data_IF_492260009168
#
_entry.id   IF_492260009168
#
_cell.length_a   1.000
_cell.length_b   1.000
_cell.length_c   1.000
_cell.angle_alpha   90.00
_cell.angle_beta   90.00
_cell.angle_gamma   90.00
#
_symmetry.space_group_name_H-M   'P 1'
#
loop_
_entity.id
_entity.type
_entity.pdbx_description
1 polymer ?
#
# COMPACT_ATOMS: atom_id res chain seq x y z
N UNK A 1 -12.83 8.44 -36.08
CA UNK A 1 -13.29 7.62 -34.51
C UNK A 1 -12.23 7.55 -33.72
N UNK A 2 -11.41 6.82 -34.05
CA UNK A 2 -10.13 6.22 -33.43
C UNK A 2 -9.16 7.47 -32.82
N UNK A 3 -9.43 8.41 -33.38
CA UNK A 3 -8.09 10.08 -32.63
C UNK A 3 -9.28 10.61 -31.64
N UNK A 4 -10.79 10.27 -31.73
CA UNK A 4 -11.60 11.20 -30.58
C UNK A 4 -11.38 10.38 -29.56
N UNK A 5 -11.01 8.99 -29.40
CA UNK A 5 -11.46 7.81 -28.68
C UNK A 5 -10.04 7.69 -27.96
N UNK A 6 -8.76 7.93 -28.95
CA UNK A 6 -7.56 8.15 -28.06
C UNK A 6 -7.64 9.41 -27.12
N UNK A 7 -8.35 10.76 -27.79
CA UNK A 7 -8.13 11.91 -27.41
C UNK A 7 -9.41 12.00 -25.63
N UNK A 8 -10.70 11.36 -25.74
CA UNK A 8 -10.88 10.53 -24.55
C UNK A 8 -10.21 10.22 -23.62
N UNK A 9 -9.54 9.42 -23.80
CA UNK A 9 -8.63 8.27 -23.06
C UNK A 9 -7.57 8.75 -22.54
N UNK A 10 -7.07 9.57 -23.36
CA UNK A 10 -6.19 10.75 -22.57
C UNK A 10 -6.55 12.08 -21.51
N UNK A 11 -7.60 12.48 -21.64
CA UNK A 11 -8.60 13.38 -20.96
C UNK A 11 -8.58 12.24 -19.37
N UNK A 12 -8.74 11.19 -19.69
CA UNK A 12 -9.25 9.99 -18.28
C UNK A 12 -8.10 9.30 -17.96
N UNK A 13 -6.95 9.36 -18.53
CA UNK A 13 -5.91 8.34 -18.35
C UNK A 13 -5.07 8.72 -17.42
N UNK A 14 -4.80 8.12 -16.45
CA UNK A 14 -3.60 8.92 -15.14
C UNK A 14 -4.06 9.93 -13.66
N UNK A 15 -5.87 9.75 -13.91
CA UNK A 15 -6.18 11.04 -12.91
C UNK A 15 -6.97 10.41 -11.59
N UNK A 16 -6.83 9.05 -11.66
CA UNK A 16 -7.32 8.60 -10.22
C UNK A 16 -9.24 8.38 -10.27
N UNK A 17 -9.43 8.89 -11.27
CA UNK A 17 -10.37 8.35 -11.54
C UNK A 17 -11.11 6.78 -11.67
N UNK A 18 -12.47 6.89 -10.93
CA UNK A 18 -12.78 5.05 -10.62
C UNK A 18 -13.21 4.80 -12.01
N UNK A 19 -13.54 3.78 -12.39
CA UNK A 19 -13.84 2.80 -13.52
C UNK A 19 -15.27 3.32 -13.84
N UNK A 20 -16.29 3.46 -12.86
CA UNK A 20 -17.44 3.46 -13.55
C UNK A 20 -17.73 5.13 -13.73
N UNK A 21 -16.91 6.30 -13.09
CA UNK A 21 -17.10 7.64 -13.28
C UNK A 21 -16.58 7.72 -14.87
N UNK A 22 -14.85 7.12 -14.98
CA UNK A 22 -14.82 7.03 -16.41
C UNK A 22 -15.25 6.32 -17.55
N UNK A 23 -16.18 5.12 -17.43
CA UNK A 23 -16.52 4.96 -18.37
C UNK A 23 -18.00 5.85 -18.99
N UNK A 24 -18.96 6.39 -17.56
CA UNK A 24 -19.90 7.43 -17.73
C UNK A 24 -19.45 8.56 -18.25
N UNK A 25 -18.17 8.81 -17.74
CA UNK A 25 -17.44 10.37 -18.49
C UNK A 25 -16.85 9.80 -20.11
N UNK A 26 -16.44 8.56 -20.31
CA UNK A 26 -16.05 8.73 -21.52
C UNK A 26 -17.26 8.57 -22.88
N UNK A 27 -18.13 8.35 -22.19
CA UNK A 27 -19.57 8.51 -23.37
C UNK A 27 -20.12 9.77 -23.32
N UNK A 28 -19.88 10.64 -22.57
CA UNK A 28 -20.04 12.02 -22.40
C UNK A 28 -19.46 12.33 -22.96
N UNK A 29 -18.01 12.51 -22.91
CA UNK A 29 -17.31 13.52 -23.85
C UNK A 29 -16.89 13.01 -24.53
N UNK A 30 -17.15 11.93 -25.54
CA UNK A 30 -17.05 11.55 -26.67
C UNK A 30 -18.19 11.98 -27.59
N UNK A 31 -19.47 12.02 -26.96
CA UNK A 31 -21.05 12.39 -27.78
C UNK A 31 -20.42 13.96 -27.89
N UNK A 32 -20.39 14.55 -27.15
CA UNK A 32 -19.83 16.10 -27.39
C UNK A 32 -18.76 16.05 -28.09
N UNK A 33 -17.51 15.42 -28.73
CA UNK A 33 -16.84 16.02 -29.39
C UNK A 33 -17.47 15.01 -30.48
N UNK A 34 -18.31 14.02 -31.23
CA UNK A 34 -19.08 14.01 -32.15
C UNK A 34 -19.80 14.55 -32.66
N UNK A 35 -20.85 15.85 -31.87
CA UNK A 35 -21.63 16.44 -31.96
C UNK A 35 -20.34 18.22 -32.42
N UNK A 36 -19.28 18.00 -31.61
CA UNK A 36 -18.54 19.00 -32.21
C UNK A 36 -18.12 18.69 -34.05
N UNK A 37 -17.49 17.40 -33.83
CA UNK A 37 -17.35 16.90 -35.51
C UNK A 37 -18.24 17.20 -36.34
N UNK A 38 -19.81 16.97 -36.10
CA UNK A 38 -20.96 17.07 -37.02
C UNK A 38 -20.82 18.07 -37.27
N UNK A 39 -20.46 19.12 -36.64
CA UNK A 39 -20.88 20.81 -36.47
C UNK A 39 -20.15 21.21 -37.98
N UNK A 40 -18.15 20.80 -37.94
CA UNK A 40 -17.98 20.93 -38.72
C UNK A 40 -17.72 20.56 -39.92
N UNK A 41 -18.30 19.18 -40.27
CA UNK A 41 -18.64 18.45 -41.39
C UNK A 41 -20.12 19.08 -41.97
N UNK A 42 -20.49 19.63 -41.61
CA UNK A 42 -22.31 20.81 -41.58
C UNK A 42 -21.31 21.75 -42.46
N UNK A 43 -20.32 22.37 -41.88
CA UNK A 43 -19.59 23.60 -42.16
C UNK A 43 -19.00 23.22 -43.63
N UNK A 44 -18.61 21.51 -44.29
CA UNK A 44 -18.07 21.44 -45.40
C UNK A 44 -16.78 21.10 -45.07
N UNK A 45 -15.97 20.87 -43.91
CA UNK A 45 -14.97 20.74 -43.62
C UNK A 45 -14.72 18.87 -44.26
N UNK A 46 -13.31 18.64 -44.58
CA UNK A 46 -13.12 16.86 -44.61
C UNK A 46 -13.21 16.86 -43.46
N UNK A 47 -13.70 14.98 -43.18
CA UNK A 47 -13.81 14.13 -42.22
C UNK A 47 -12.34 14.36 -41.12
N UNK A 48 -11.04 14.64 -41.94
CA UNK A 48 -9.56 14.71 -40.79
C UNK A 48 -9.84 16.01 -40.24
N UNK A 49 -10.03 16.92 -40.90
CA UNK A 49 -10.20 18.44 -40.23
C UNK A 49 -11.28 18.29 -39.36
N UNK A 50 -12.00 18.10 -39.93
CA UNK A 50 -13.34 18.15 -38.72
C UNK A 50 -13.10 17.47 -37.64
N UNK A 51 -12.50 15.97 -37.27
CA UNK A 51 -11.76 15.62 -36.56
C UNK A 51 -11.19 16.83 -35.57
N UNK A 52 -10.05 16.89 -36.56
CA UNK A 52 -8.99 17.92 -35.27
C UNK A 52 -9.57 19.37 -34.92
N UNK A 53 -10.30 19.88 -35.67
CA UNK A 53 -10.93 21.28 -35.23
C UNK A 53 -12.21 20.88 -33.97
N UNK A 54 -12.39 19.65 -34.18
CA UNK A 54 -13.11 19.30 -33.18
C UNK A 54 -12.67 18.99 -31.24
N UNK A 55 -11.17 18.59 -31.79
CA UNK A 55 -10.45 18.68 -30.52
C UNK A 55 -9.55 19.52 -30.32
N UNK A 56 -9.51 20.38 -31.53
CA UNK A 56 -8.99 21.78 -30.86
C UNK A 56 -9.42 22.71 -30.22
N UNK A 57 -11.07 22.69 -30.39
CA UNK A 57 -12.04 23.22 -29.70
C UNK A 57 -12.27 22.77 -28.22
N UNK A 58 -12.56 21.33 -28.32
CA UNK A 58 -12.97 20.97 -26.84
C UNK A 58 -11.90 21.61 -26.22
N UNK A 59 -10.69 21.27 -26.48
CA UNK A 59 -9.44 22.02 -25.71
C UNK A 59 -8.08 21.09 -25.93
N UNK A 60 -7.48 21.35 -24.79
CA UNK A 60 -6.48 20.60 -24.38
C UNK A 60 -6.19 19.48 -23.58
N UNK A 61 -6.36 18.24 -23.82
CA UNK A 61 -6.37 17.06 -22.94
C UNK A 61 -5.90 16.85 -21.10
N UNK A 62 -5.01 18.13 -20.70
CA UNK A 62 -4.67 18.00 -19.78
C UNK A 62 -5.48 19.15 -18.97
N UNK A 63 -5.93 20.68 -19.46
CA UNK A 63 -6.42 21.14 -19.31
C UNK A 63 -7.99 20.65 -18.72
N UNK A 64 -8.32 19.88 -19.71
CA UNK A 64 -10.15 19.65 -19.57
C UNK A 64 -10.03 18.40 -18.28
N UNK A 65 -8.86 17.21 -18.65
CA UNK A 65 -8.79 16.37 -17.62
C UNK A 65 -8.77 16.98 -15.97
N UNK A 66 -7.79 17.96 -15.78
CA UNK A 66 -8.08 18.13 -14.64
C UNK A 66 -9.13 19.16 -14.18
N UNK A 67 -10.20 19.60 -15.01
CA UNK A 67 -11.14 20.34 -14.53
C UNK A 67 -11.92 19.39 -14.27
N UNK A 68 -11.87 18.06 -15.27
CA UNK A 68 -12.69 17.03 -14.94
C UNK A 68 -12.76 16.15 -13.47
N UNK A 69 -11.58 15.99 -12.97
CA UNK A 69 -11.08 15.95 -12.27
C UNK A 69 -11.96 16.68 -10.72
N UNK A 70 -11.65 17.91 -10.96
CA UNK A 70 -12.29 18.68 -9.94
C UNK A 70 -13.65 18.93 -9.74
N UNK A 71 -14.27 18.33 -10.69
CA UNK A 71 -16.07 18.72 -10.88
C UNK A 71 -16.22 17.32 -10.80
N UNK A 72 -15.68 16.20 -10.58
CA UNK A 72 -16.63 15.16 -10.09
C UNK A 72 -17.41 14.70 -9.07
N UNK A 73 -18.53 14.14 -8.86
CA UNK A 73 -19.26 14.32 -7.35
C UNK A 73 -18.64 13.37 -7.14
N UNK A 74 -17.80 12.09 -7.11
CA UNK A 74 -16.79 10.99 -6.68
C UNK A 74 -15.44 12.16 -6.30
N UNK A 75 -15.39 12.13 -5.33
CA UNK A 75 -13.64 12.46 -4.90
C UNK A 75 -12.81 11.46 -5.11
N UNK A 76 -12.98 10.66 -6.70
CA UNK A 76 -12.47 9.38 -6.68
C UNK A 76 -12.88 8.13 -5.60
N UNK A 77 -13.70 8.36 -5.15
CA UNK A 77 -14.12 7.16 -3.80
C UNK A 77 -15.53 6.25 -4.90
N UNK A 78 -15.20 4.70 -4.41
CA UNK A 78 -15.88 3.70 -4.91
C UNK A 78 -17.35 3.65 -4.39
N UNK A 79 -17.78 2.50 -5.02
CA UNK A 79 -19.18 2.16 -4.13
C UNK A 79 -18.63 1.25 -3.15
N UNK A 80 -17.52 0.26 -3.64
CA UNK A 80 -17.23 -0.51 -2.82
C UNK A 80 -15.61 -1.44 -3.55
N UNK A 81 -14.96 -2.05 -2.76
CA UNK A 81 -13.18 -2.27 -2.93
C UNK A 81 -13.04 -3.56 -3.87
N UNK A 82 -12.67 -2.78 -4.81
CA UNK A 82 -11.83 -3.78 -5.78
C UNK A 82 -11.43 -5.33 -5.16
N UNK A 83 -11.03 -6.69 -5.18
CA UNK A 83 -9.71 -7.76 -5.00
C UNK A 83 -8.67 -6.66 -4.72
N UNK A 84 -8.26 -5.61 -5.79
CA UNK A 84 -7.05 -5.58 -6.11
C UNK A 84 -6.82 -4.46 -4.60
N UNK A 85 -7.45 -3.88 -4.35
CA UNK A 85 -8.03 -2.53 -3.28
C UNK A 85 -8.11 -3.23 -2.37
N UNK A 86 -8.41 -4.61 -1.45
CA UNK A 86 -8.09 -5.35 -0.56
C UNK A 86 -7.12 -6.01 -0.08
N UNK A 87 -6.69 -6.12 -1.47
CA UNK A 87 -4.94 -7.12 -1.34
C UNK A 87 -4.22 -6.07 -0.98
N UNK A 88 -4.12 -4.52 -1.41
CA UNK A 88 -3.14 -3.32 -1.56
C UNK A 88 -3.63 -3.08 0.47
N UNK A 89 -4.94 -2.85 0.71
CA UNK A 89 -5.31 -3.08 2.32
C UNK A 89 -4.47 -4.10 3.05
N UNK A 90 -4.21 -5.12 2.99
CA UNK A 90 -3.90 -6.11 3.63
C UNK A 90 -2.84 -6.13 3.46
N UNK A 91 -1.60 -5.83 2.81
CA UNK A 91 -0.70 -5.51 2.45
C UNK A 91 -0.16 -4.50 3.41
N UNK A 92 -0.62 -3.03 3.22
CA UNK A 92 -0.51 -1.78 4.47
C UNK A 92 -0.67 -2.37 5.69
N UNK A 93 -1.44 -2.85 5.81
CA UNK A 93 -1.94 -3.96 7.39
C UNK A 93 -0.36 -4.66 7.70
N UNK A 94 -0.15 -5.71 7.09
CA UNK A 94 1.17 -6.27 7.26
C UNK A 94 2.76 -5.11 7.53
N UNK A 95 2.97 -4.21 6.82
CA UNK A 95 3.34 -2.92 6.92
C UNK A 95 3.67 -2.74 8.17
N UNK A 96 2.62 -2.23 8.91
CA UNK A 96 2.39 -1.68 10.09
C UNK A 96 2.56 -2.46 10.61
N UNK A 97 1.72 -3.22 10.80
CA UNK A 97 2.26 -4.64 11.86
C UNK A 97 3.43 -5.55 11.89
N UNK A 98 4.30 -5.37 11.01
CA UNK A 98 5.81 -5.96 11.36
C UNK A 98 6.91 -4.25 11.90
N UNK A 99 6.45 -3.13 11.24
CA UNK A 99 6.69 -1.66 11.92
C UNK A 99 6.90 -1.43 13.50
N UNK A 100 5.01 -1.82 13.86
CA UNK A 100 4.80 -1.25 14.82
C UNK A 100 5.05 -2.77 15.73
N UNK A 101 5.73 -3.65 15.71
CA UNK A 101 6.14 -4.58 16.33
C UNK A 101 7.78 -4.55 16.59
N UNK A 102 8.30 -3.76 15.53
CA UNK A 102 9.71 -3.73 15.63
C UNK A 102 9.97 -1.81 16.56
N UNK A 103 9.10 -1.14 16.65
CA UNK A 103 9.14 -0.27 17.61
C UNK A 103 8.81 -0.43 18.39
N UNK A 104 7.92 -0.69 18.88
CA UNK A 104 7.64 -1.11 20.40
C UNK A 104 8.84 -2.41 21.31
N UNK A 105 9.54 -3.28 20.37
CA UNK A 105 10.07 -4.01 20.92
C UNK A 105 11.57 -3.22 20.87
N UNK A 106 12.06 -2.36 20.01
CA UNK A 106 13.51 -1.87 19.85
C UNK A 106 13.47 -0.17 20.57
N UNK A 107 12.46 0.96 20.23
CA UNK A 107 12.38 1.54 21.47
C UNK A 107 11.65 2.08 22.92
N UNK A 108 10.44 0.67 22.85
CA UNK A 108 10.21 1.00 24.14
C UNK A 108 10.04 0.01 24.68
N UNK A 109 11.03 -1.21 24.20
CA UNK A 109 11.24 -2.19 24.90
C UNK A 109 10.14 -3.32 25.84
N UNK A 110 8.89 -2.94 25.06
CA UNK A 110 7.63 -3.46 25.82
C UNK A 110 7.61 -5.00 24.88
N UNK A 111 7.67 -6.14 24.91
CA UNK A 111 7.98 -7.19 24.75
C UNK A 111 6.57 -8.15 24.77
N UNK A 112 5.85 -8.72 24.30
CA UNK A 112 5.07 -9.78 23.81
C UNK A 112 4.88 -10.72 25.22
N UNK A 113 3.95 -11.33 25.42
CA UNK A 113 2.77 -10.74 25.34
C UNK A 113 1.98 -10.17 25.98
N UNK A 114 2.58 -9.08 26.95
CA UNK A 114 2.52 -7.82 27.57
C UNK A 114 1.02 -7.12 26.73
N UNK A 115 0.04 -6.74 27.46
CA UNK A 115 -1.82 -6.15 26.81
C UNK A 115 -1.09 -4.77 26.32
N UNK A 116 -0.35 -3.84 26.95
CA UNK A 116 -0.01 -2.24 25.99
C UNK A 116 0.43 -2.55 25.18
N UNK A 117 1.36 -3.86 24.47
CA UNK A 117 2.14 -4.30 23.11
C UNK A 117 0.80 -5.26 22.17
N UNK A 118 0.00 -5.85 23.19
CA UNK A 118 -0.88 -5.88 21.92
C UNK A 118 -2.01 -5.05 21.21
N UNK A 119 -2.66 -4.74 22.60
CA UNK A 119 -3.64 -3.06 21.86
C UNK A 119 -2.56 -2.44 21.37
N UNK A 120 -1.36 -2.11 21.32
CA UNK A 120 -0.79 -0.98 20.84
C UNK A 120 -0.42 -1.24 19.17
N UNK A 121 -0.23 -3.08 18.84
CA UNK A 121 -0.03 -3.55 17.70
C UNK A 121 -1.11 -3.16 16.81
N UNK A 122 -2.08 -3.76 17.42
CA UNK A 122 -3.61 -4.44 16.68
C UNK A 122 -4.35 -2.83 16.82
N UNK A 123 -3.88 -1.32 17.37
CA UNK A 123 -4.58 0.02 17.48
C UNK A 123 -3.63 0.04 15.79
N UNK A 124 -2.37 0.29 15.56
CA UNK A 124 -1.90 0.66 14.53
C UNK A 124 -2.52 0.03 13.44
N UNK A 125 -2.50 -1.12 13.19
CA UNK A 125 -3.12 -1.91 12.11
C UNK A 125 -4.50 -1.93 11.70
N UNK A 126 -5.85 -2.24 12.94
CA UNK A 126 -6.94 -2.05 12.73
C UNK A 126 -7.44 -0.39 12.44
N UNK A 127 -6.37 0.88 12.99
CA UNK A 127 -6.59 2.22 12.27
C UNK A 127 -5.65 2.19 10.78
N UNK A 128 -4.97 1.37 10.51
CA UNK A 128 -4.35 1.60 8.82
C UNK A 128 -5.90 1.24 8.06
N UNK A 129 -6.81 -0.25 8.17
CA UNK A 129 -7.43 -1.13 7.99
C UNK A 129 -8.68 0.30 7.48
N UNK A 130 -9.03 1.30 8.66
CA UNK A 130 -10.19 1.96 9.04
C UNK A 130 -9.66 2.98 7.61
N UNK A 131 -8.27 3.86 7.74
CA UNK A 131 -8.18 4.88 6.90
C UNK A 131 -8.22 4.79 5.76
N UNK A 132 -7.78 3.36 5.35
CA UNK A 132 -7.77 3.01 3.64
C UNK A 132 -8.99 2.93 3.05
N UNK A 133 -9.71 1.94 3.92
CA UNK A 133 -10.96 2.00 3.50
C UNK A 133 -11.95 3.22 3.88
N UNK A 134 -12.11 4.43 4.50
CA UNK A 134 -13.06 5.22 4.78
C UNK A 134 -12.26 6.56 3.90
N UNK A 135 -11.22 6.76 3.30
CA UNK A 135 -10.22 7.59 2.13
C UNK A 135 -11.43 6.72 0.92
N UNK A 136 -11.33 5.60 0.47
CA UNK A 136 -11.69 4.77 -0.59
C UNK A 136 -12.95 5.05 -0.99
N UNK A 137 -14.10 4.58 -0.09
CA UNK A 137 -15.42 4.55 -0.17
C UNK A 137 -16.15 5.40 0.53
N UNK A 138 -17.65 5.85 -0.16
CA UNK A 138 -18.38 6.69 0.17
C UNK A 138 -19.08 6.42 1.27
N UNK A 139 -19.70 5.02 0.82
CA UNK A 139 -20.93 4.15 1.35
C UNK A 139 -20.84 3.95 2.53
N UNK A 140 -21.05 4.12 4.06
CA UNK A 140 -20.99 3.76 5.22
C UNK A 140 -20.95 2.18 4.96
N UNK A 141 -22.10 1.45 4.80
CA UNK A 141 -22.66 0.33 4.87
C UNK A 141 -21.43 -0.77 4.15
N UNK A 142 -20.71 -0.47 2.87
CA UNK A 142 -19.98 -0.83 2.22
C UNK A 142 -18.69 -1.04 3.06
N UNK A 143 -18.16 0.23 3.84
CA UNK A 143 -17.01 0.71 4.11
C UNK A 143 -17.24 0.02 5.12
N UNK A 144 -18.08 -0.45 6.09
CA UNK A 144 -17.78 -1.13 7.41
C UNK A 144 -17.87 -2.91 7.05
N UNK A 145 -18.49 -3.23 5.76
CA UNK A 145 -18.42 -4.69 5.20
C UNK A 145 -17.29 -5.07 4.80
N UNK A 146 -16.23 -4.25 4.31
CA UNK A 146 -14.97 -4.31 3.64
C UNK A 146 -13.64 -3.75 4.79
N UNK A 147 -14.29 -3.10 5.98
CA UNK A 147 -13.26 -3.16 7.24
C UNK A 147 -13.55 -4.78 8.11
N UNK A 148 -14.55 -4.89 8.10
CA UNK A 148 -14.94 -6.80 9.06
C UNK A 148 -13.93 -7.75 7.76
N UNK A 149 -14.22 -7.51 6.39
CA UNK A 149 -13.60 -8.61 5.62
C UNK A 149 -12.20 -8.24 5.51
N UNK A 150 -11.41 -7.22 5.72
CA UNK A 150 -9.65 -6.65 5.63
C UNK A 150 -9.40 -7.86 7.06
N UNK A 151 -10.27 -7.21 7.99
CA UNK A 151 -9.18 -7.61 9.22
C UNK A 151 -9.58 -8.67 9.80
N UNK A 152 -10.41 -9.18 9.28
CA UNK A 152 -11.15 -10.91 9.06
C UNK A 152 -10.13 -11.63 8.50
N UNK A 153 -9.40 -10.97 7.58
CA UNK A 153 -8.58 -12.05 5.91
C UNK A 153 -7.49 -11.81 7.02
N UNK A 154 -6.64 -10.22 7.46
CA UNK A 154 -5.11 -10.15 7.75
C UNK A 154 -5.12 -10.92 9.09
N UNK A 155 -6.14 -11.06 9.88
CA UNK A 155 -5.79 -11.84 10.97
C UNK A 155 -5.78 -13.36 11.01
N UNK A 156 -6.53 -13.96 10.00
CA UNK A 156 -6.40 -15.02 9.27
C UNK A 156 -4.74 -15.53 8.75
N UNK A 157 -4.63 -14.42 7.56
CA UNK A 157 -3.62 -14.60 7.40
C UNK A 157 -1.86 -14.58 8.49
N UNK A 158 -2.27 -13.62 8.97
CA UNK A 158 -1.13 -13.43 10.42
C UNK A 158 -1.00 -14.59 11.34
N UNK A 159 -2.07 -15.32 11.42
CA UNK A 159 -2.14 -16.54 12.31
C UNK A 159 -1.29 -17.80 11.17
N UNK A 160 -1.61 -18.04 9.88
CA UNK A 160 -0.77 -18.28 9.45
C UNK A 160 0.37 -18.05 8.95
N UNK A 161 0.63 -16.73 9.03
CA UNK A 161 2.57 -16.28 8.87
C UNK A 161 3.11 -16.34 10.15
N UNK A 162 2.79 -16.62 11.64
CA UNK A 162 2.94 -17.03 12.78
C UNK A 162 3.35 -18.75 13.23
N UNK A 163 2.38 -19.33 11.95
CA UNK A 163 2.58 -21.14 12.40
C UNK A 163 3.91 -21.08 10.83
N UNK A 164 3.73 -20.28 9.84
CA UNK A 164 5.16 -20.50 9.09
C UNK A 164 6.51 -20.41 9.56
N UNK A 165 6.25 -19.33 10.59
CA UNK A 165 7.62 -18.33 10.77
C UNK A 165 8.00 -19.87 12.19
N UNK A 166 6.98 -19.85 13.01
CA UNK A 166 7.77 -20.65 14.07
C UNK A 166 8.20 -22.13 13.69
N UNK A 167 7.66 -22.52 12.59
CA UNK A 167 7.71 -24.30 12.35
C UNK A 167 9.39 -23.90 11.97
N UNK A 168 9.88 -22.45 10.92
CA UNK A 168 10.95 -22.22 10.27
C UNK A 168 12.01 -22.08 11.32
N UNK A 169 11.60 -21.66 12.73
CA UNK A 169 12.58 -21.11 13.48
C UNK A 169 12.93 -22.69 14.27
N UNK A 170 11.73 -23.70 14.16
CA UNK A 170 12.04 -24.94 14.75
C UNK A 170 12.95 -26.15 14.03
N UNK A 171 12.72 -25.55 12.91
CA UNK A 171 13.79 -26.34 11.75
C UNK A 171 15.37 -25.99 12.40
N UNK A 172 15.33 -24.76 12.12
CA UNK A 172 16.50 -24.21 12.23
C UNK A 172 17.41 -24.59 13.86
N UNK A 173 17.06 -24.14 14.85
CA UNK A 173 17.01 -24.20 16.64
C UNK A 173 17.44 -25.98 16.68
N UNK A 174 16.80 -26.81 16.37
CA UNK A 174 16.32 -28.33 16.42
C UNK A 174 15.34 -28.79 17.55
N UNK A 175 14.78 -29.25 17.58
CA UNK A 175 13.85 -30.20 18.23
C UNK A 175 14.06 -30.02 19.65
N UNK A 176 14.07 -28.55 20.41
CA UNK A 176 14.16 -29.06 21.97
C UNK A 176 12.38 -28.66 22.57
N UNK A 177 11.82 -29.72 23.19
CA UNK A 177 10.40 -29.57 23.60
C UNK A 177 10.01 -28.42 24.27
N UNK A 178 11.39 -27.63 24.88
CA UNK A 178 11.08 -26.47 25.71
C UNK A 178 10.29 -25.14 24.56
N UNK A 179 10.62 -25.51 23.57
CA UNK A 179 10.46 -24.81 22.51
C UNK A 179 8.96 -24.49 22.21
N UNK A 180 8.26 -26.17 22.29
CA UNK A 180 6.73 -26.16 21.84
C UNK A 180 6.05 -25.50 22.86
N UNK A 181 6.52 -25.40 23.74
CA UNK A 181 5.50 -24.89 25.34
C UNK A 181 5.35 -23.44 25.04
N UNK A 182 6.36 -22.68 25.15
CA UNK A 182 6.78 -21.21 25.30
C UNK A 182 6.22 -20.63 23.57
N UNK A 183 5.77 -21.51 22.44
CA UNK A 183 5.42 -20.94 21.05
C UNK A 183 3.74 -20.97 21.49
N UNK A 184 2.90 -21.82 22.44
CA UNK A 184 1.68 -21.87 21.87
C UNK A 184 0.48 -20.75 23.39
N UNK A 185 1.96 -20.20 23.82
CA UNK A 185 1.46 -18.81 24.79
C UNK A 185 2.46 -17.32 24.42
N UNK A 186 3.18 -17.62 23.75
CA UNK A 186 3.63 -16.36 23.47
C UNK A 186 2.58 -15.45 22.42
N UNK A 187 2.69 -16.16 21.36
CA UNK A 187 2.31 -15.29 20.03
C UNK A 187 1.08 -16.23 19.35
N UNK A 188 1.02 -17.44 18.87
CA UNK A 188 0.02 -17.92 17.49
C UNK A 188 -1.51 -17.79 18.24
N UNK A 189 -1.63 -18.01 19.53
CA UNK A 189 -3.09 -18.25 20.21
C UNK A 189 -3.27 -17.67 21.25
N UNK A 190 -2.02 -16.12 21.30
CA UNK A 190 -2.68 -15.08 22.43
C UNK A 190 -4.08 -14.63 22.03
N UNK A 191 -4.98 -15.30 23.29
CA UNK A 191 -6.14 -14.46 23.35
C UNK A 191 -6.35 -13.36 24.00
N UNK A 192 -5.38 -12.77 24.25
CA UNK A 192 -5.70 -11.29 24.54
C UNK A 192 -5.11 -10.36 23.36
N UNK A 193 -4.43 -10.88 22.64
CA UNK A 193 -4.37 -10.43 21.24
C UNK A 193 -5.60 -11.00 20.61
N UNK A 194 -6.31 -11.58 20.63
CA UNK A 194 -7.27 -11.96 19.34
C UNK A 194 -8.43 -10.67 20.07
N UNK A 195 -8.46 -10.92 21.57
CA UNK A 195 -9.61 -10.11 22.14
C UNK A 195 -9.04 -8.63 21.92
N UNK A 196 -7.90 -8.07 22.55
CA UNK A 196 -8.14 -6.65 21.68
C UNK A 196 -8.12 -6.05 20.45
N UNK A 197 -7.96 -6.72 19.36
CA UNK A 197 -8.00 -7.06 18.06
C UNK A 197 -9.81 -6.69 17.42
N UNK A 198 -10.55 -7.90 18.14
CA UNK A 198 -11.79 -7.93 17.96
C UNK A 198 -12.20 -6.37 18.51
N UNK A 199 -12.01 -6.35 19.48
CA UNK A 199 -12.44 -5.09 20.17
C UNK A 199 -12.32 -3.84 19.57
N UNK A 200 -11.14 -3.15 19.12
CA UNK A 200 -10.27 -2.84 18.13
C UNK A 200 -11.63 -2.04 16.78
N UNK A 201 -11.33 -3.52 16.25
CA UNK A 201 -12.22 -3.96 14.74
C UNK A 201 -13.92 -2.84 15.44
N UNK A 202 -14.52 -3.80 15.98
CA UNK A 202 -15.82 -3.13 16.51
C UNK A 202 -15.72 -1.44 16.92
N UNK A 203 -14.78 -0.92 17.32
CA UNK A 203 -14.47 0.27 17.86
C UNK A 203 -14.42 1.16 16.41
N UNK A 204 -13.62 0.55 15.44
CA UNK A 204 -13.63 0.86 14.33
C UNK A 204 -14.48 1.26 13.32
N UNK A 205 -15.66 -0.16 13.62
CA UNK A 205 -17.00 -0.21 12.68
C UNK A 205 -17.63 0.80 13.21
N UNK A 206 -18.06 1.68 14.63
CA UNK A 206 -18.90 2.37 15.06
C UNK A 206 -17.90 3.75 14.81
N UNK A 207 -16.68 3.90 14.99
CA UNK A 207 -16.20 5.28 14.29
C UNK A 207 -16.54 5.00 12.73
N UNK A 208 -16.33 4.60 12.35
CA UNK A 208 -17.06 4.51 10.52
C UNK A 208 -18.30 4.87 10.86
N UNK A 209 -19.41 4.40 11.24
CA UNK A 209 -20.29 5.45 11.66
C UNK A 209 -20.81 6.45 11.49
N UNK A 210 -19.62 7.08 12.46
CA UNK A 210 -20.08 8.44 13.23
C UNK A 210 -19.32 9.12 12.24
N UNK A 211 -18.20 9.14 11.47
CA UNK A 211 -17.24 10.03 11.03
C UNK A 211 -17.58 9.84 9.11
N UNK A 212 -18.22 8.87 8.76
CA UNK A 212 -18.12 8.92 7.08
C UNK A 212 -19.29 10.36 6.46
N UNK A 213 -19.93 10.89 7.94
CA UNK A 213 -20.92 11.60 7.19
C UNK A 213 -20.40 13.48 7.12
N UNK A 214 -19.41 13.60 7.54
CA UNK A 214 -18.68 15.20 8.06
C UNK A 214 -17.28 15.34 7.32
N UNK A 215 -16.53 14.21 7.52
CA UNK A 215 -14.85 14.44 7.37
C UNK A 215 -14.39 13.64 6.30
N UNK A 216 -14.49 12.72 6.09
CA UNK A 216 -14.48 12.04 4.72
C UNK A 216 -14.42 12.67 3.56
N UNK A 217 -15.42 13.27 3.26
CA UNK A 217 -15.53 14.59 2.02
C UNK A 217 -14.62 15.50 1.97
N UNK A 218 -13.78 15.59 2.69
CA UNK A 218 -12.33 16.73 2.89
C UNK A 218 -11.57 16.33 2.33
N UNK A 219 -11.33 14.87 2.71
CA UNK A 219 -9.95 14.21 1.68
C UNK A 219 -9.75 13.95 0.64
N UNK A 220 -9.08 14.14 0.18
CA UNK A 220 -8.93 13.66 -1.24
C UNK A 220 -8.13 12.30 -1.36
N UNK A 221 -8.71 11.29 -2.26
CA UNK A 221 -8.58 10.05 -2.40
C UNK A 221 -6.55 10.23 -3.07
N UNK A 222 -5.76 10.13 -2.05
CA UNK A 222 -4.56 9.96 -2.39
C UNK A 222 -3.90 9.31 -2.70
N UNK A 223 -3.27 9.33 -4.40
CA UNK A 223 -2.76 8.46 -5.49
C UNK A 223 -3.39 6.95 -5.36
N UNK A 224 -4.11 6.46 -6.29
CA UNK A 224 -3.66 4.81 -6.66
C UNK A 224 -2.22 4.12 -6.71
N UNK A 225 -1.46 3.68 -5.74
CA UNK A 225 -0.37 3.90 -5.41
C UNK A 225 -0.17 2.44 -5.82
N UNK A 226 0.18 2.01 -6.95
CA UNK A 226 0.72 0.93 -8.37
C UNK A 226 1.30 -0.05 -6.69
N UNK A 227 0.91 -1.32 -7.00
CA UNK A 227 1.16 -3.10 -5.90
C UNK A 227 2.48 -2.84 -5.97
N UNK A 228 3.41 -2.87 -6.93
CA UNK A 228 4.35 -3.33 -6.91
C UNK A 228 5.26 -2.27 -6.46
N UNK A 229 4.93 -0.58 -6.30
CA UNK A 229 5.72 0.08 -5.74
C UNK A 229 5.55 0.06 -4.15
N UNK A 230 4.28 -0.24 -3.83
CA UNK A 230 4.21 -0.46 -2.20
C UNK A 230 4.71 -2.02 -2.21
N UNK A 231 5.00 -2.64 -2.76
CA UNK A 231 5.51 -4.25 -2.38
C UNK A 231 6.93 -4.24 -2.29
N UNK A 232 7.91 -2.88 -3.06
CA UNK A 232 9.19 -2.76 -3.26
C UNK A 232 9.04 -1.99 -2.23
N UNK A 233 8.84 -1.17 -1.78
CA UNK A 233 8.98 -0.53 -0.45
C UNK A 233 8.61 -1.13 1.02
N UNK A 234 8.15 -2.26 0.57
CA UNK A 234 8.14 -2.92 2.00
C UNK A 234 9.28 -3.98 2.21
N UNK A 235 9.62 -4.28 0.92
CA UNK A 235 10.92 -5.44 0.84
C UNK A 235 12.32 -4.70 1.15
N UNK A 236 12.14 -3.16 0.83
CA UNK A 236 13.22 -2.76 1.00
C UNK A 236 13.49 -1.70 2.59
N UNK A 237 12.46 -2.09 3.02
CA UNK A 237 12.30 -1.63 4.77
C UNK A 237 12.94 -3.05 4.74
N UNK A 238 11.84 -4.07 5.09
CA UNK A 238 12.43 -5.48 5.35
C UNK A 238 14.14 -5.55 5.49
N UNK A 239 14.52 -6.09 4.25
CA UNK A 239 16.02 -5.60 3.87
C UNK A 239 16.79 -4.61 4.92
N UNK A 240 16.45 -3.50 4.84
CA UNK A 240 16.94 -2.85 5.96
C UNK A 240 17.31 -3.11 7.33
N UNK A 241 15.68 -3.46 7.83
CA UNK A 241 16.05 -4.09 8.94
C UNK A 241 16.64 -5.30 9.17
N UNK A 242 17.00 -6.06 8.61
CA UNK A 242 17.25 -7.59 8.32
C UNK A 242 19.26 -7.33 8.20
N UNK A 243 19.53 -6.06 7.53
CA UNK A 243 20.68 -5.30 6.94
C UNK A 243 21.28 -5.09 8.61
N UNK A 244 20.68 -4.16 9.47
CA UNK A 244 21.02 -3.74 10.82
C UNK A 244 20.85 -4.85 11.85
N UNK A 245 20.18 -5.74 11.42
CA UNK A 245 20.46 -6.81 12.49
C UNK A 245 21.49 -7.73 12.25
N UNK A 246 22.07 -7.69 11.09
CA UNK A 246 23.14 -8.52 10.82
C UNK A 246 24.56 -8.29 11.23
N UNK A 247 25.16 -8.46 11.83
CA UNK A 247 25.38 -10.46 12.04
C UNK A 247 24.97 -10.25 13.54
N UNK A 248 25.57 -9.29 14.72
CA UNK A 248 25.74 -9.52 15.72
C UNK A 248 24.34 -10.32 16.52
N UNK A 249 23.06 -9.67 16.22
CA UNK A 249 21.72 -9.92 17.16
C UNK A 249 20.93 -10.92 16.66
N UNK A 250 21.10 -11.60 15.47
CA UNK A 250 20.09 -12.41 14.59
C UNK A 250 21.38 -13.61 14.48
N UNK A 251 20.85 -14.77 15.50
CA UNK A 251 21.83 -15.58 15.24
C UNK A 251 21.38 -16.62 13.76
N UNK A 252 20.13 -16.61 13.57
CA UNK A 252 20.00 -17.32 12.42
C UNK A 252 20.44 -16.80 11.18
N UNK A 253 20.59 -15.52 10.97
CA UNK A 253 20.87 -14.30 10.33
C UNK A 253 23.18 -15.02 10.15
N UNK A 254 23.55 -14.73 11.10
CA UNK A 254 24.82 -15.26 11.16
C UNK A 254 24.82 -16.70 10.72
N UNK A 255 24.17 -17.29 11.41
CA UNK A 255 24.44 -19.25 11.13
C UNK A 255 24.18 -19.31 9.21
N UNK A 256 22.92 -18.60 9.00
CA UNK A 256 23.29 -18.69 7.14
C UNK A 256 24.19 -17.75 6.10
N UNK A 257 24.47 -16.84 6.96
CA UNK A 257 25.96 -16.39 6.46
C UNK A 257 27.57 -17.23 6.73
N UNK A 258 27.28 -17.74 7.91
CA UNK A 258 28.72 -18.62 8.19
C UNK A 258 27.97 -19.95 7.01
N UNK A 259 27.27 -20.42 6.98
CA UNK A 259 27.06 -21.51 6.25
C UNK A 259 27.05 -21.67 4.33
N UNK A 260 26.86 -20.33 4.51
CA UNK A 260 27.20 -19.79 2.78
C UNK A 260 28.44 -18.97 2.53
N UNK A 261 29.23 -18.63 3.47
CA UNK A 261 30.54 -18.22 3.54
C UNK A 261 31.24 -19.58 3.20
N UNK A 262 30.89 -20.68 4.27
CA UNK A 262 31.76 -21.69 4.79
C UNK A 262 32.86 -21.52 5.71
N UNK A 263 33.18 -20.32 6.19
CA UNK A 263 33.64 -19.86 7.45
C UNK A 263 33.01 -19.26 8.52
N UNK A 264 34.18 -18.79 9.84
CA UNK A 264 33.15 -18.31 10.81
C UNK A 264 33.27 -16.84 10.41
N UNK A 265 32.61 -16.19 11.20
CA UNK A 265 32.27 -14.36 11.16
C UNK A 265 32.82 -14.47 12.34
N UNK A 266 34.52 -14.10 12.32
CA UNK A 266 35.21 -13.18 13.50
C UNK A 266 35.41 -11.59 13.20
N UNK A 267 35.66 -11.13 12.29
CA UNK A 267 35.65 -9.75 12.43
C UNK A 267 34.43 -9.08 11.54
N UNK A 268 33.57 -7.99 11.95
CA UNK A 268 32.16 -7.55 11.40
C UNK A 268 32.87 -5.90 11.10
N UNK A 269 32.51 -5.61 10.41
CA UNK A 269 32.91 -3.72 10.26
C UNK A 269 31.69 -3.29 9.24
N UNK A 270 30.92 -2.42 9.69
CA UNK A 270 29.25 -1.49 9.37
C UNK A 270 29.28 -0.83 9.15
N UNK A 271 29.06 0.12 8.02
CA UNK A 271 28.56 1.42 8.02
C UNK A 271 27.14 1.29 7.25
N UNK A 272 26.34 2.56 6.80
CA UNK A 272 24.79 2.62 6.61
C UNK A 272 25.01 1.95 4.78
N UNK A 273 26.02 1.69 3.90
CA UNK A 273 26.07 1.25 2.27
C UNK A 273 26.34 -0.22 2.41
N UNK A 274 27.25 -1.26 3.30
CA UNK A 274 27.42 -2.50 3.63
C UNK A 274 28.16 -2.79 4.76
N UNK A 275 28.34 -3.90 4.54
CA UNK A 275 28.79 -4.65 5.78
C UNK A 275 30.02 -5.32 5.01
N UNK A 276 31.10 -5.31 5.42
CA UNK A 276 32.69 -6.79 5.41
C UNK A 276 32.79 -7.47 6.61
N UNK A 277 32.25 -8.67 5.93
CA UNK A 277 32.52 -9.70 7.03
C UNK A 277 34.39 -10.65 6.37
N UNK A 278 34.65 -10.50 7.67
CA UNK A 278 36.22 -11.03 7.78
C UNK A 278 37.08 -10.24 7.14
N UNK A 279 37.12 -9.07 6.20
CA UNK A 279 38.03 -8.37 5.61
C UNK A 279 38.05 -8.22 4.25
N UNK A 280 36.66 -9.75 3.88
CA UNK A 280 37.08 -10.24 2.50
C UNK A 280 35.63 -10.30 1.80
N UNK A 281 34.27 -10.65 2.44
CA UNK A 281 33.41 -10.72 1.70
C UNK A 281 32.27 -9.39 2.50
N UNK A 282 31.91 -8.75 1.15
CA UNK A 282 31.40 -7.41 1.07
C UNK A 282 29.80 -7.73 0.97
N UNK A 283 28.63 -6.70 1.71
CA UNK A 283 27.27 -7.69 1.33
C UNK A 283 26.27 -6.12 1.46
N UNK A 284 26.15 -5.90 0.46
CA UNK A 284 25.47 -4.15 0.47
C UNK A 284 24.12 -3.97 0.99
N UNK A 285 23.93 -3.09 1.61
CA UNK A 285 22.62 -2.65 1.75
C UNK A 285 21.50 -2.60 0.75
N UNK A 286 20.97 -3.55 0.33
CA UNK A 286 19.87 -4.04 -0.45
C UNK A 286 19.12 -3.06 -0.61
N UNK A 287 18.46 -3.28 0.80
CA UNK A 287 17.54 -2.23 1.25
C UNK A 287 17.60 -0.93 0.92
N UNK A 288 18.33 -0.32 1.04
CA UNK A 288 18.59 1.26 1.60
C UNK A 288 18.90 1.50 -0.43
N UNK A 289 19.44 0.90 -1.32
CA UNK A 289 19.43 0.73 -2.93
C UNK A 289 17.72 0.82 -3.33
N UNK A 290 17.08 -0.07 -2.98
CA UNK A 290 15.83 -0.21 -3.56
C UNK A 290 15.21 0.73 -2.57
N UNK A 291 15.22 1.56 -1.32
CA UNK A 291 14.14 2.53 -1.04
C UNK A 291 14.84 3.75 -2.01
N UNK A 292 16.02 4.03 -2.53
CA UNK A 292 16.76 5.22 -2.79
C UNK A 292 16.10 5.30 -3.99
N UNK A 293 16.09 4.41 -5.09
CA UNK A 293 15.20 4.15 -5.83
C UNK A 293 13.80 4.27 -6.05
N UNK A 294 13.44 4.47 -4.87
CA UNK A 294 12.20 4.68 -4.53
C UNK A 294 11.86 6.19 -4.72
N UNK A 295 12.43 6.98 -3.78
CA UNK A 295 12.56 7.89 -3.78
C UNK A 295 12.63 8.92 -5.19
N UNK A 296 14.04 8.38 -5.73
CA UNK A 296 14.42 9.19 -7.43
C UNK A 296 12.97 8.90 -8.26
N UNK A 297 12.36 7.83 -8.27
CA UNK A 297 11.32 7.25 -8.70
C UNK A 297 10.13 8.22 -8.50
N UNK A 298 10.14 8.14 -6.90
CA UNK A 298 8.95 9.72 -6.46
C UNK A 298 8.77 10.94 -6.81
N UNK A 299 10.54 11.29 -6.72
CA UNK A 299 10.93 13.07 -7.35
C UNK A 299 10.33 13.02 -8.92
N UNK A 300 10.73 12.00 -9.19
CA UNK A 300 10.34 12.35 -11.23
C UNK A 300 9.17 12.20 -11.28
N UNK A 301 8.41 11.44 -10.59
CA UNK A 301 6.82 11.23 -10.68
C UNK A 301 6.05 12.82 -10.22
N UNK A 302 6.46 13.63 -9.36
CA UNK A 302 6.34 14.82 -8.73
C UNK A 302 6.66 15.93 -9.49
N UNK A 303 8.03 15.54 -10.35
CA UNK A 303 8.23 16.60 -11.34
C UNK A 303 7.32 16.76 -12.46
N UNK A 304 7.07 15.44 -13.15
CA UNK A 304 6.30 15.27 -14.35
C UNK A 304 4.66 15.79 -14.28
N UNK A 305 3.95 15.31 -13.00
CA UNK A 305 2.55 16.08 -12.05
C UNK A 305 2.51 16.68 -12.12
N UNK A 306 3.99 17.63 -11.77
CA UNK A 306 3.23 19.12 -11.26
C UNK A 306 2.81 19.37 -9.59
N UNK A 307 3.68 19.81 -8.47
CA UNK A 307 3.57 20.05 -7.04
C UNK A 307 1.95 20.19 -6.53
N UNK A 308 0.97 20.84 -7.66
CA UNK A 308 -0.28 21.21 -7.00
C UNK A 308 -1.04 20.03 -7.55
N UNK A 309 -0.49 19.07 -8.40
CA UNK A 309 -1.53 17.55 -8.53
C UNK A 309 -1.65 16.82 -6.83
N UNK A 310 -0.86 17.55 -5.64
CA UNK A 310 -0.94 16.57 -4.43
C UNK A 310 -1.31 17.04 -3.04
N UNK A 311 -1.74 18.36 -3.29
CA UNK A 311 -2.24 19.43 -1.99
C UNK A 311 -3.72 20.01 -2.98
#
# INVERSE_FOLDING_TARGET
>A
MIELERYVKKILDDRGINKKDKEELSIEILDHLLMLKNEYLEKGYDEKKATKKAIVDFGQYNTIGNEVKKFLPSKNKCEDLLLRDKIKCILSMFLVYLLSISFFIATLTIYPPNIVFNIGVNLCVTFTAFLYINIKLNNTRNAIKNIILCNGTFMILEKIFMIIFSLFELFIRGSNTKILYNFRDFYIFNLKFILSFIILTLFFILLTKYFNINISEKIENIYDLNISTIVTFFISIILMTMYYLTPNKFYMIRKIITNFIGSDITEVSKNTLFITINSRYIIPNIGLIILSLLCVRLILLLRRKGIKSIL
#
